data_IF_593540827470
#
_entry.id   IF_593540827470
#
_cell.length_a   1.000
_cell.length_b   1.000
_cell.length_c   1.000
_cell.angle_alpha   90.00
_cell.angle_beta   90.00
_cell.angle_gamma   90.00
#
_symmetry.space_group_name_H-M   'P 1'
#
loop_
_entity.id
_entity.type
_entity.pdbx_description
1 polymer ?
#
# COMPACT_ATOMS: atom_id res chain seq x y z
N UNK A 1 11.93 -36.29 56.57
CA UNK A 1 12.24 -35.06 55.36
C UNK A 1 14.02 -35.34 55.16
N UNK A 2 14.48 -36.38 53.97
CA UNK A 2 13.51 -36.82 52.80
C UNK A 2 14.10 -35.46 51.99
N UNK A 3 14.51 -35.44 50.62
CA UNK A 3 15.27 -36.26 50.02
C UNK A 3 15.94 -35.62 49.20
N UNK A 4 17.44 -36.74 48.09
CA UNK A 4 17.37 -35.68 46.59
C UNK A 4 16.06 -36.20 45.47
N UNK A 5 17.38 -35.20 44.86
CA UNK A 5 15.83 -34.74 43.96
C UNK A 5 15.06 -35.65 42.66
N UNK A 6 13.78 -35.15 42.08
CA UNK A 6 13.58 -35.64 40.98
C UNK A 6 13.28 -34.08 39.85
N UNK A 7 13.26 -34.10 38.92
CA UNK A 7 13.30 -33.29 38.32
C UNK A 7 11.57 -33.67 37.58
N UNK A 8 10.67 -32.68 37.30
CA UNK A 8 9.64 -33.03 36.25
C UNK A 8 10.16 -32.44 34.51
N UNK A 9 10.25 -33.43 33.62
CA UNK A 9 10.64 -32.24 32.16
C UNK A 9 9.36 -31.56 31.95
N UNK A 10 10.03 -30.27 31.28
CA UNK A 10 9.37 -29.04 30.69
C UNK A 10 9.33 -30.01 29.18
N UNK A 11 8.09 -30.01 28.97
CA UNK A 11 7.39 -29.76 27.60
C UNK A 11 6.75 -28.40 27.76
N UNK A 12 7.47 -27.89 27.09
CA UNK A 12 6.97 -26.26 26.68
C UNK A 12 8.06 -25.17 26.27
N UNK A 13 7.97 -25.54 24.14
CA UNK A 13 8.80 -24.55 23.80
C UNK A 13 8.88 -23.09 24.15
N UNK A 14 10.43 -22.82 24.62
CA UNK A 14 10.71 -21.83 25.16
C UNK A 14 10.43 -20.86 23.60
N UNK A 15 9.27 -19.76 23.45
CA UNK A 15 9.67 -18.52 22.42
C UNK A 15 10.70 -17.95 23.17
N UNK A 16 11.82 -17.71 22.48
CA UNK A 16 13.23 -16.40 22.92
C UNK A 16 12.28 -15.25 22.30
N UNK A 17 12.13 -14.58 23.80
CA UNK A 17 11.76 -13.24 23.96
C UNK A 17 13.00 -12.29 23.74
N UNK A 18 13.07 -11.77 22.55
CA UNK A 18 14.26 -11.12 22.15
C UNK A 18 13.86 -9.48 22.44
N UNK A 19 14.63 -8.72 23.26
CA UNK A 19 14.71 -7.83 23.86
C UNK A 19 14.29 -6.68 22.62
N UNK A 20 13.16 -5.35 23.36
CA UNK A 20 12.76 -4.20 22.60
C UNK A 20 14.31 -3.53 22.32
N UNK A 21 15.51 -3.72 21.63
CA UNK A 21 16.41 -2.56 21.59
C UNK A 21 16.17 -1.53 21.07
N UNK A 22 16.67 -0.38 21.32
CA UNK A 22 16.64 0.58 20.93
C UNK A 22 16.88 0.44 19.06
N UNK A 23 15.44 0.89 18.43
CA UNK A 23 15.62 0.97 17.26
C UNK A 23 15.63 2.45 16.81
N UNK A 24 17.58 2.88 15.90
CA UNK A 24 17.95 3.84 15.91
C UNK A 24 16.61 4.42 14.73
N UNK A 25 15.95 5.69 14.60
CA UNK A 25 15.12 6.12 13.40
C UNK A 25 15.93 5.93 12.09
N UNK A 26 15.49 5.26 11.46
CA UNK A 26 16.23 5.05 9.86
C UNK A 26 16.26 6.82 9.65
N UNK A 27 16.99 7.27 9.47
CA UNK A 27 17.68 8.38 8.64
C UNK A 27 18.42 8.29 7.58
N UNK A 28 17.51 8.70 6.31
CA UNK A 28 18.09 8.95 4.95
C UNK A 28 17.61 7.77 4.00
N UNK A 29 16.67 8.07 3.21
CA UNK A 29 16.84 8.15 2.06
C UNK A 29 15.47 8.28 1.53
N UNK A 30 15.17 9.88 0.60
CA UNK A 30 14.49 10.29 -0.24
C UNK A 30 13.63 9.34 -1.57
N UNK A 31 11.94 9.28 -1.07
CA UNK A 31 11.70 8.73 -1.87
C UNK A 31 11.79 8.70 -3.36
N UNK A 32 12.75 8.24 -4.11
CA UNK A 32 13.04 8.11 -5.58
C UNK A 32 11.74 6.96 -5.85
N UNK A 33 11.17 7.52 -6.80
CA UNK A 33 9.95 6.86 -7.87
C UNK A 33 10.02 5.27 -7.76
N UNK A 34 9.55 4.58 -7.18
CA UNK A 34 9.49 2.80 -7.23
C UNK A 34 8.42 1.95 -6.76
N UNK A 35 7.29 2.21 -6.52
CA UNK A 35 6.31 1.97 -6.19
C UNK A 35 4.61 2.11 -6.26
N UNK A 36 4.52 2.39 -7.43
CA UNK A 36 3.12 3.26 -7.82
C UNK A 36 2.65 2.38 -9.14
N UNK A 37 1.22 1.96 -9.01
CA UNK A 37 0.12 1.32 -9.73
C UNK A 37 -0.37 2.59 -10.87
N UNK A 38 0.05 2.62 -12.22
CA UNK A 38 -0.85 3.24 -13.18
C UNK A 38 -2.22 2.87 -13.44
N UNK A 39 -3.11 3.60 -13.46
CA UNK A 39 -4.52 3.10 -13.84
C UNK A 39 -4.71 4.22 -14.72
N UNK A 40 -5.21 4.11 -15.89
CA UNK A 40 -5.53 5.40 -17.34
C UNK A 40 -6.36 6.59 -16.28
N UNK A 41 -7.48 6.45 -16.06
CA UNK A 41 -8.45 6.96 -15.25
C UNK A 41 -8.45 7.06 -14.04
N UNK A 42 -7.50 6.25 -13.12
CA UNK A 42 -7.60 6.43 -11.80
C UNK A 42 -6.25 7.13 -11.62
N UNK A 43 -5.44 7.23 -12.37
CA UNK A 43 -4.57 7.69 -12.16
C UNK A 43 -3.16 6.92 -11.24
N UNK A 44 -2.44 7.78 -10.45
CA UNK A 44 -1.56 7.18 -9.46
C UNK A 44 -1.95 6.59 -8.45
N UNK A 45 -2.01 5.25 -7.99
CA UNK A 45 -2.18 4.77 -6.56
C UNK A 45 -1.41 4.44 -6.08
N UNK A 46 -0.85 4.95 -4.60
CA UNK A 46 0.48 4.64 -3.88
C UNK A 46 0.21 3.01 -3.16
N UNK A 47 1.05 2.62 -3.23
CA UNK A 47 1.41 1.13 -2.30
C UNK A 47 1.12 1.56 -0.94
N UNK A 48 0.75 0.96 -0.01
CA UNK A 48 1.16 1.05 1.56
C UNK A 48 1.59 -0.15 1.82
N UNK A 49 2.37 -0.23 2.34
CA UNK A 49 3.09 -1.34 3.11
C UNK A 49 2.30 -2.22 3.80
N UNK A 50 2.42 -3.28 3.87
CA UNK A 50 1.57 -4.09 4.78
C UNK A 50 1.34 -3.94 6.22
N UNK A 51 0.23 -4.37 6.42
CA UNK A 51 -0.04 -4.15 8.04
C UNK A 51 -1.30 -5.44 7.73
N UNK A 52 -1.70 -5.91 9.22
CA UNK A 52 -2.49 -7.05 9.37
C UNK A 52 -3.77 -6.40 9.51
N UNK A 53 -5.27 -6.75 9.16
CA UNK A 53 -6.15 -6.56 8.43
C UNK A 53 -6.58 -6.37 9.83
N UNK A 54 -6.99 -5.27 9.83
CA UNK A 54 -7.58 -4.09 10.96
C UNK A 54 -6.82 -3.32 11.69
N UNK A 55 -5.24 -3.58 11.37
CA UNK A 55 -4.61 -2.59 12.00
C UNK A 55 -4.72 -0.74 12.14
N UNK A 56 -5.15 -0.23 13.45
CA UNK A 56 -5.58 1.29 13.14
C UNK A 56 -4.44 1.89 12.21
N UNK A 57 -2.78 1.58 12.29
CA UNK A 57 -1.90 2.37 11.50
C UNK A 57 -2.29 2.52 10.27
N UNK A 58 -2.91 1.75 9.61
CA UNK A 58 -3.37 1.69 8.05
C UNK A 58 -4.31 2.94 7.80
N UNK A 59 -4.90 3.14 8.74
CA UNK A 59 -6.11 4.56 8.77
C UNK A 59 -5.23 5.49 8.43
N UNK A 60 -4.32 5.56 9.20
CA UNK A 60 -3.44 7.00 9.64
C UNK A 60 -2.46 6.99 8.16
N UNK A 61 -1.96 5.86 7.97
CA UNK A 61 -0.98 5.89 6.66
C UNK A 61 -2.00 6.48 5.13
N UNK A 62 -3.11 6.04 5.38
CA UNK A 62 -4.10 6.42 4.24
C UNK A 62 -4.11 8.22 4.27
N UNK A 63 -4.46 7.91 5.29
CA UNK A 63 -5.04 9.47 5.71
C UNK A 63 -4.22 10.68 5.26
N UNK A 64 -2.71 10.36 5.32
CA UNK A 64 -1.70 11.30 5.77
C UNK A 64 -1.68 11.46 3.53
N UNK A 65 -1.46 9.92 3.05
CA UNK A 65 -1.30 9.96 1.50
C UNK A 65 -2.61 10.71 0.79
N UNK A 66 -3.30 11.23 1.55
CA UNK A 66 -5.15 11.44 0.85
C UNK A 66 -4.28 13.22 0.99
N UNK A 67 -3.95 13.28 2.14
CA UNK A 67 -3.49 15.09 2.19
C UNK A 67 -2.57 15.52 1.69
N UNK A 68 -1.34 14.92 2.04
CA UNK A 68 0.04 14.72 1.01
C UNK A 68 -0.28 14.99 -1.08
N UNK A 69 -1.21 13.97 -1.46
CA UNK A 69 -1.85 13.93 -3.12
C UNK A 69 -2.88 15.35 -2.83
N UNK A 70 -3.40 15.72 -2.13
CA UNK A 70 -4.48 16.54 -2.16
C UNK A 70 -3.41 17.97 -2.16
N UNK A 71 -2.44 18.45 -1.14
CA UNK A 71 -1.93 19.24 -1.32
C UNK A 71 -1.02 19.85 -2.59
N UNK A 72 -0.23 18.53 -2.93
CA UNK A 72 0.43 18.68 -4.80
C UNK A 72 -0.51 18.54 -5.62
N UNK A 73 -1.84 18.95 -5.84
CA UNK A 73 -2.65 19.40 -6.79
C UNK A 73 -3.32 17.88 -7.40
N UNK A 74 -2.95 16.63 -6.56
CA UNK A 74 -2.92 15.21 -7.38
C UNK A 74 -3.87 14.54 -6.62
N UNK A 75 -4.99 15.06 -6.43
CA UNK A 75 -5.91 13.97 -5.45
C UNK A 75 -5.86 12.65 -5.75
N UNK A 76 -6.09 11.51 -4.56
CA UNK A 76 -6.44 10.20 -5.13
C UNK A 76 -7.62 9.68 -4.47
N UNK A 77 -7.71 8.52 -5.66
CA UNK A 77 -9.13 7.62 -5.16
C UNK A 77 -9.05 5.99 -4.67
N UNK A 78 -7.57 6.08 -4.75
CA UNK A 78 -7.91 4.66 -4.36
C UNK A 78 -5.73 4.47 -3.57
N UNK A 79 -6.07 3.64 -2.69
CA UNK A 79 -4.81 3.21 -2.35
C UNK A 79 -4.71 1.73 -3.10
N UNK A 80 -3.39 1.07 -3.05
CA UNK A 80 -3.10 -0.74 -3.33
C UNK A 80 -2.43 -0.94 -1.64
N UNK A 81 -3.12 -1.82 -0.87
CA UNK A 81 -2.54 -2.25 0.41
C UNK A 81 -1.68 -3.27 0.01
N UNK A 82 -0.65 -3.72 0.08
CA UNK A 82 0.33 -4.92 -0.41
C UNK A 82 -0.21 -5.71 0.08
N UNK A 83 -0.47 -6.80 -0.47
CA UNK A 83 -1.45 -8.58 0.08
C UNK A 83 -3.01 -8.35 0.18
N UNK A 84 -3.19 -7.11 0.52
CA UNK A 84 -4.46 -6.74 0.58
C UNK A 84 -5.63 -6.44 -0.21
N UNK A 85 -4.66 -6.00 -1.07
CA UNK A 85 -5.65 -5.51 -2.44
C UNK A 85 -5.75 -4.22 -2.49
N UNK A 86 -6.89 -3.20 -3.17
CA UNK A 86 -7.48 -1.92 -3.17
C UNK A 86 -8.04 -1.98 -2.07
N UNK A 87 -7.56 -0.31 -1.62
CA UNK A 87 -8.81 0.41 -1.07
C UNK A 87 -9.30 1.53 -2.20
N UNK A 88 -10.73 1.57 -2.48
CA UNK A 88 -11.09 2.93 -3.45
C UNK A 88 -12.20 3.80 -2.54
N UNK A 89 -12.24 4.67 -3.33
CA UNK A 89 -13.22 5.54 -2.69
C UNK A 89 -13.80 6.51 -3.69
N UNK A 90 -15.20 6.88 -3.43
CA UNK A 90 -15.65 8.55 -4.47
C UNK A 90 -16.53 8.83 -3.78
N UNK A 91 -17.15 9.80 -4.40
CA UNK A 91 -18.41 10.83 -3.80
C UNK A 91 -19.74 9.92 -3.99
N UNK A 92 -19.75 8.70 -4.72
CA UNK A 92 -20.75 7.89 -4.56
C UNK A 92 -20.12 6.29 -4.71
N UNK A 93 -21.23 5.49 -3.90
CA UNK A 93 -20.89 3.70 -4.40
C UNK A 93 -20.70 3.31 -6.05
N UNK A 94 -21.80 3.98 -6.72
CA UNK A 94 -21.62 3.80 -8.38
C UNK A 94 -19.88 4.16 -8.52
N UNK A 95 -19.89 5.50 -8.48
CA UNK A 95 -18.64 5.92 -8.84
C UNK A 95 -17.33 5.11 -8.43
N UNK A 96 -16.96 4.98 -7.03
CA UNK A 96 -16.20 3.65 -6.55
C UNK A 96 -15.91 2.43 -7.25
N UNK A 97 -16.88 1.84 -7.92
CA UNK A 97 -16.97 0.64 -8.11
C UNK A 97 -16.35 0.88 -9.29
N UNK A 98 -16.86 1.80 -10.22
CA UNK A 98 -15.99 2.21 -11.51
C UNK A 98 -14.68 2.34 -11.63
N UNK A 99 -14.45 2.85 -10.59
CA UNK A 99 -12.66 2.82 -10.31
C UNK A 99 -12.08 2.07 -9.81
N UNK A 100 -12.70 1.06 -8.84
CA UNK A 100 -12.54 -0.34 -8.82
C UNK A 100 -12.32 -1.24 -10.23
N UNK A 101 -13.61 -1.61 -10.89
CA UNK A 101 -13.38 -2.10 -12.05
C UNK A 101 -12.24 -1.53 -13.38
N UNK A 102 -12.18 -0.57 -13.18
CA UNK A 102 -10.87 0.26 -14.09
C UNK A 102 -9.61 -0.47 -13.33
N UNK A 103 -9.38 -0.76 -12.34
CA UNK A 103 -7.85 -0.98 -11.69
C UNK A 103 -7.85 -2.39 -12.00
N UNK A 104 -8.85 -2.94 -11.85
CA UNK A 104 -8.79 -4.52 -12.07
C UNK A 104 -8.48 -5.02 -13.50
N UNK A 105 -9.61 -4.18 -14.09
CA UNK A 105 -9.29 -4.67 -15.78
C UNK A 105 -7.33 -3.75 -15.87
N UNK A 106 -6.91 -2.87 -15.50
CA UNK A 106 -5.56 -2.52 -16.09
C UNK A 106 -4.79 -3.80 -15.16
N UNK A 107 -4.88 -4.02 -14.28
CA UNK A 107 -4.05 -5.19 -13.45
C UNK A 107 -3.97 -6.37 -13.78
N UNK A 108 -5.49 -6.96 -14.65
CA UNK A 108 -5.65 -8.26 -15.56
C UNK A 108 -5.23 -7.79 -16.79
N UNK A 109 -5.29 -6.86 -17.13
CA UNK A 109 -4.15 -6.86 -18.92
C UNK A 109 -2.72 -6.90 -18.50
N UNK A 110 -2.33 -5.99 -17.51
CA UNK A 110 -1.01 -6.01 -17.17
C UNK A 110 -0.08 -7.24 -17.18
N UNK A 111 -1.47 -8.17 -16.09
CA UNK A 111 -0.87 -9.61 -15.84
C UNK A 111 -0.61 -10.64 -17.04
N UNK A 112 -1.51 -10.12 -18.21
CA UNK A 112 -1.78 -10.78 -19.45
C UNK A 112 -0.67 -10.58 -20.31
N UNK A 113 -0.38 -9.02 -20.23
CA UNK A 113 0.29 -8.81 -21.80
C UNK A 113 1.82 -8.27 -21.14
N UNK A 114 2.00 -7.65 -19.81
CA UNK A 114 3.55 -7.44 -19.21
C UNK A 114 3.94 -6.26 -20.19
N UNK A 115 2.88 -4.82 -20.42
CA UNK A 115 3.19 -3.91 -21.76
C UNK A 115 4.27 -2.85 -20.96
N UNK A 116 5.28 -2.26 -21.72
CA UNK A 116 6.14 -1.36 -21.22
C UNK A 116 5.19 -0.20 -21.15
N UNK A 117 5.34 0.52 -19.53
CA UNK A 117 4.87 1.49 -19.44
C UNK A 117 4.56 2.69 -20.81
N UNK A 118 3.47 3.67 -20.04
CA UNK A 118 3.71 4.83 -21.31
C UNK A 118 4.83 5.50 -21.17
N UNK A 119 5.66 6.28 -22.00
CA UNK A 119 6.75 7.43 -21.68
C UNK A 119 6.28 8.71 -21.38
N UNK A 120 6.83 9.25 -20.95
CA UNK A 120 6.14 11.03 -19.42
C UNK A 120 5.27 11.75 -20.98
N UNK A 121 6.07 11.76 -22.43
CA UNK A 121 5.18 12.47 -23.61
C UNK A 121 4.26 12.13 -23.38
N UNK A 122 4.20 10.60 -24.18
CA UNK A 122 2.12 10.30 -23.74
C UNK A 122 1.42 10.55 -23.03
N UNK A 123 2.33 10.27 -21.45
CA UNK A 123 1.61 10.43 -20.25
C UNK A 123 1.08 12.40 -20.18
N UNK A 124 1.88 13.13 -20.92
CA UNK A 124 1.44 14.06 -20.59
C UNK A 124 0.70 14.73 -21.72
N UNK A 125 0.49 14.24 -22.98
CA UNK A 125 -0.62 13.71 -24.11
C UNK A 125 -2.01 13.93 -23.02
N UNK A 126 -1.88 12.43 -22.80
CA UNK A 126 -3.22 12.25 -21.97
C UNK A 126 -3.58 13.35 -20.87
N UNK A 127 -2.90 13.73 -20.13
CA UNK A 127 -3.23 14.37 -18.97
C UNK A 127 -3.67 15.99 -19.61
N UNK A 128 -3.14 16.19 -20.82
CA UNK A 128 -3.55 17.47 -21.47
C UNK A 128 -4.57 17.66 -22.24
N UNK A 129 -4.71 16.34 -23.11
CA UNK A 129 -6.30 15.92 -23.39
C UNK A 129 -7.32 15.40 -22.72
N UNK A 130 -7.30 15.08 -21.54
CA UNK A 130 -7.97 14.38 -21.11
C UNK A 130 -8.14 15.26 -19.78
N UNK A 131 -7.76 16.71 -19.74
CA UNK A 131 -7.47 17.66 -18.48
C UNK A 131 -7.70 16.59 -17.01
N UNK A 132 -6.86 15.72 -17.12
CA UNK A 132 -6.38 15.10 -15.88
C UNK A 132 -5.81 15.44 -14.83
N UNK A 133 -6.02 15.24 -13.24
CA UNK A 133 -5.44 15.62 -12.54
C UNK A 133 -4.87 14.58 -11.24
N UNK A 134 -4.06 14.15 -12.13
CA UNK A 134 -2.85 13.06 -11.11
C UNK A 134 -1.66 12.64 -11.66
#
# INVERSE_FOLDING_TARGET
>A
MDTEPVRPEIGGQRVHGQAFGDGQPNRGAPCQCGNQIRAGKVGQVPLVPYHRPGDPAVGEWVARCIVARRNAGKPIRAVMLERLGPNVWHDSPAQASGVLEELEETARLWLMTRPAPLDDASLEELRTTFRAIW
#
